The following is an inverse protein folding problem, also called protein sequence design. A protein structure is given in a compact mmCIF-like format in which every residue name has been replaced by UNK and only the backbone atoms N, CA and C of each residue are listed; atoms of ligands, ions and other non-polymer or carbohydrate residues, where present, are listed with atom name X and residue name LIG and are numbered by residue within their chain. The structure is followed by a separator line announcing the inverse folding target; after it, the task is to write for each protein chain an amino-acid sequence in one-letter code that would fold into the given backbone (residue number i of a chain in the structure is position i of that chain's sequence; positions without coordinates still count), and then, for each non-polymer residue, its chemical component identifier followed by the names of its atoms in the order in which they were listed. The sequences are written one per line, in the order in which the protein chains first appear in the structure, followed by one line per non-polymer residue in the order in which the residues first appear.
data_IF_646737674869
#
_entry.id   IF_646737674869
#
_cell.length_a   1.000
_cell.length_b   1.000
_cell.length_c   1.000
_cell.angle_alpha   90.00
_cell.angle_beta   90.00
_cell.angle_gamma   90.00
#
_symmetry.space_group_name_H-M   'P 1'
#
loop_
_entity.id
_entity.type
_entity.pdbx_description
1 polymer ?
#
# COMPACT_ATOMS: atom_id res chain seq x y z
N UNK A 1 -16.31 24.48 -2.93
CA UNK A 1 -17.11 23.47 -2.83
C UNK A 1 -18.40 23.18 -2.91
N UNK A 2 -19.06 23.91 -3.15
CA UNK A 2 -20.59 23.65 -3.23
C UNK A 2 -20.50 23.53 -5.17
N UNK A 3 -19.62 24.27 -5.91
CA UNK A 3 -19.51 23.97 -7.21
C UNK A 3 -18.61 22.84 -7.29
N UNK A 4 -17.81 22.17 -7.22
CA UNK A 4 -17.38 20.91 -7.32
C UNK A 4 -18.62 20.00 -6.77
N UNK A 5 -19.33 20.21 -5.92
CA UNK A 5 -20.35 19.15 -5.29
C UNK A 5 -21.62 19.35 -6.27
N UNK A 6 -21.87 20.34 -7.21
CA UNK A 6 -22.65 20.77 -8.49
C UNK A 6 -22.58 19.96 -9.44
N UNK A 7 -21.42 20.05 -9.77
CA UNK A 7 -20.53 18.85 -10.68
C UNK A 7 -20.93 17.11 -10.23
N UNK A 8 -20.54 17.24 -9.20
CA UNK A 8 -20.73 15.86 -8.67
C UNK A 8 -22.11 15.07 -8.72
N UNK A 9 -23.07 16.04 -8.23
CA UNK A 9 -24.51 15.77 -8.13
C UNK A 9 -24.82 15.94 -9.59
N UNK A 10 -24.29 16.76 -10.70
CA UNK A 10 -24.70 16.63 -12.44
C UNK A 10 -24.61 15.09 -12.89
N UNK A 11 -23.51 14.65 -11.89
CA UNK A 11 -23.05 13.07 -12.32
C UNK A 11 -24.04 12.03 -11.58
N UNK A 12 -24.88 12.32 -11.05
CA UNK A 12 -25.73 11.39 -10.55
C UNK A 12 -25.08 10.45 -8.79
N UNK A 13 -24.34 11.46 -8.51
CA UNK A 13 -23.16 11.22 -7.09
C UNK A 13 -24.11 11.82 -6.11
N UNK A 14 -24.64 11.00 -5.43
CA UNK A 14 -24.86 11.82 -3.99
C UNK A 14 -23.80 12.55 -3.12
N UNK A 15 -23.91 13.47 -2.96
CA UNK A 15 -22.90 14.60 -2.27
C UNK A 15 -23.21 15.68 -0.99
N UNK A 16 -22.73 15.49 0.23
CA UNK A 16 -22.88 16.56 0.94
C UNK A 16 -21.31 17.21 0.94
N UNK A 17 -21.40 18.81 1.13
CA UNK A 17 -20.16 19.26 1.97
C UNK A 17 -20.30 19.59 3.06
N UNK A 18 -19.09 19.57 3.93
CA UNK A 18 -18.38 20.01 4.96
C UNK A 18 -17.58 20.60 5.25
N UNK A 19 -17.64 21.23 6.12
CA UNK A 19 -16.09 22.70 6.54
C UNK A 19 -16.25 22.70 7.85
N UNK A 20 -14.63 21.93 7.96
CA UNK A 20 -14.33 21.66 9.57
C UNK A 20 -12.81 22.18 9.53
N UNK A 21 -12.41 23.26 10.88
CA UNK A 21 -11.11 23.47 11.36
C UNK A 21 -10.71 22.79 12.44
N UNK A 22 -9.44 22.26 12.06
CA UNK A 22 -8.53 21.52 13.05
C UNK A 22 -7.28 22.09 12.93
N UNK A 23 -6.51 21.89 14.44
CA UNK A 23 -5.13 21.69 14.15
C UNK A 23 -4.77 20.72 15.08
N UNK A 24 -3.73 19.46 14.97
CA UNK A 24 -3.23 19.55 13.19
C UNK A 24 -4.55 18.81 12.61
N UNK A 25 -4.35 19.44 10.97
CA UNK A 25 -5.09 18.70 10.18
C UNK A 25 -5.72 17.06 10.42
N UNK A 26 -4.35 16.95 10.15
CA UNK A 26 -4.75 14.94 10.25
C UNK A 26 -5.62 14.36 11.36
N UNK A 27 -5.81 15.36 12.62
CA UNK A 27 -6.59 15.11 14.05
C UNK A 27 -8.33 15.27 13.74
N UNK A 28 -8.42 16.36 12.98
CA UNK A 28 -9.63 17.19 12.16
C UNK A 28 -10.26 15.53 11.15
N UNK A 29 -9.03 15.27 9.84
CA UNK A 29 -9.46 14.37 9.67
C UNK A 29 -9.74 13.32 10.11
N UNK A 30 -9.29 12.28 10.97
CA UNK A 30 -9.00 10.96 11.77
C UNK A 30 -10.41 11.06 12.16
N UNK A 31 -10.86 12.28 13.34
CA UNK A 31 -12.31 12.47 13.67
C UNK A 31 -13.20 12.57 12.84
N UNK A 32 -13.75 13.26 11.71
CA UNK A 32 -14.24 13.22 11.15
C UNK A 32 -14.43 11.60 10.09
N UNK A 33 -14.01 10.44 10.19
CA UNK A 33 -13.58 9.65 9.80
C UNK A 33 -14.08 8.92 10.51
N UNK A 34 -13.97 9.06 11.91
CA UNK A 34 -14.42 8.18 13.04
C UNK A 34 -16.39 8.76 13.36
N UNK A 35 -16.51 9.41 12.94
CA UNK A 35 -17.90 9.93 13.05
C UNK A 35 -18.92 9.77 11.35
N UNK A 36 -17.89 9.58 10.69
CA UNK A 36 -18.61 8.99 9.16
C UNK A 36 -19.08 7.75 9.02
N UNK A 37 -18.10 7.14 9.68
CA UNK A 37 -17.33 5.60 9.24
C UNK A 37 -17.75 5.55 7.89
N UNK A 38 -16.98 6.13 6.74
CA UNK A 38 -16.43 5.69 5.28
C UNK A 38 -16.13 4.51 4.86
N UNK A 39 -16.29 3.94 3.98
CA UNK A 39 -15.65 2.58 3.18
C UNK A 39 -14.09 3.02 2.68
N UNK A 40 -14.35 4.31 2.50
CA UNK A 40 -12.92 4.62 1.73
C UNK A 40 -12.58 6.18 1.93
N UNK A 41 -11.55 6.51 2.38
CA UNK A 41 -11.20 8.02 2.45
C UNK A 41 -10.38 8.66 1.64
N UNK A 42 -10.09 9.23 0.59
CA UNK A 42 -9.50 9.58 -0.44
C UNK A 42 -9.27 11.07 -0.26
N UNK A 43 -7.80 11.56 -0.42
CA UNK A 43 -7.21 12.78 -0.28
C UNK A 43 -6.69 13.02 -1.46
N UNK A 44 -6.65 14.17 -1.30
CA UNK A 44 -5.58 15.05 -2.39
C UNK A 44 -4.21 14.89 -2.12
N UNK A 45 -3.07 14.82 -2.70
CA UNK A 45 -1.70 15.02 -2.33
C UNK A 45 -1.32 15.89 -3.05
N UNK A 46 -1.12 17.47 -2.78
CA UNK A 46 -0.58 18.58 -3.63
C UNK A 46 0.92 19.08 -3.45
N UNK A 47 1.99 18.47 -4.69
CA UNK A 47 3.13 18.62 -4.73
C UNK A 47 3.64 20.46 -4.49
N UNK A 48 3.35 20.93 -3.23
CA UNK A 48 4.54 21.89 -3.11
C UNK A 48 5.37 21.78 -3.48
N UNK A 49 6.58 23.31 -3.90
CA UNK A 49 7.71 23.33 -4.73
C UNK A 49 8.84 22.42 -3.57
N UNK A 50 9.69 22.37 -4.52
CA UNK A 50 11.18 21.41 -4.32
C UNK A 50 11.48 21.80 -2.73
N UNK A 51 11.36 23.44 -2.24
CA UNK A 51 11.79 24.14 -0.74
C UNK A 51 10.67 23.15 0.32
N UNK A 52 9.74 22.67 -0.11
CA UNK A 52 8.69 22.46 0.98
C UNK A 52 9.08 20.91 1.02
N UNK A 53 9.73 20.10 0.29
CA UNK A 53 9.79 18.73 0.51
C UNK A 53 9.97 17.86 1.86
N UNK A 54 11.19 19.26 2.85
CA UNK A 54 11.48 18.75 3.75
C UNK A 54 10.41 19.06 5.17
N UNK A 55 9.04 19.61 4.44
CA UNK A 55 7.75 19.79 5.40
C UNK A 55 6.57 19.09 4.37
N UNK A 56 6.82 18.05 3.78
CA UNK A 56 5.62 16.88 3.56
C UNK A 56 5.43 16.06 4.95
N UNK A 57 4.88 16.92 5.32
CA UNK A 57 3.87 16.74 6.80
C UNK A 57 3.44 15.82 6.96
N UNK A 58 3.65 15.38 7.91
CA UNK A 58 3.19 14.89 9.47
C UNK A 58 1.42 14.38 8.94
N UNK A 59 0.80 15.22 7.77
CA UNK A 59 -0.75 14.71 7.80
C UNK A 59 -0.58 13.38 6.70
N UNK A 60 -0.04 13.31 5.86
CA UNK A 60 -0.10 11.98 5.01
C UNK A 60 -0.02 11.04 5.62
N UNK A 61 1.25 11.16 6.77
CA UNK A 61 2.20 9.96 7.23
C UNK A 61 1.40 9.74 8.44
N UNK A 62 0.47 11.19 9.06
CA UNK A 62 -0.37 10.44 10.41
C UNK A 62 -1.37 9.44 9.59
N UNK A 63 -1.96 10.05 8.41
CA UNK A 63 -2.91 8.83 7.63
C UNK A 63 -3.09 7.73 7.39
N UNK A 64 -1.60 7.85 6.98
CA UNK A 64 -1.48 6.12 6.49
C UNK A 64 -1.35 5.41 7.60
N UNK A 65 -0.44 5.91 8.78
CA UNK A 65 -0.42 4.86 10.05
C UNK A 65 -1.86 4.69 10.77
N UNK A 66 -2.61 5.89 10.65
CA UNK A 66 -3.90 6.01 11.68
C UNK A 66 -5.09 5.97 11.55
N UNK A 67 -5.22 5.96 9.73
CA UNK A 67 -6.28 5.94 8.82
C UNK A 67 -7.67 4.37 9.29
N UNK A 68 -8.26 4.09 9.72
CA UNK A 68 -8.78 3.02 10.28
C UNK A 68 -9.56 2.27 8.92
N UNK A 69 -9.79 3.05 8.17
CA UNK A 69 -10.24 2.71 6.61
C UNK A 69 -8.81 2.90 5.79
N UNK A 70 -9.70 1.98 4.38
CA UNK A 70 -8.76 2.29 3.13
C UNK A 70 -8.46 3.69 2.76
N UNK A 71 -7.37 4.07 2.29
CA UNK A 71 -6.81 5.27 2.42
C UNK A 71 -6.52 5.39 0.69
N UNK A 72 -6.94 6.13 -0.22
CA UNK A 72 -6.82 6.52 -1.24
C UNK A 72 -5.60 7.81 -1.48
N UNK A 73 -4.55 8.16 -1.09
CA UNK A 73 -3.89 9.45 -1.69
C UNK A 73 -3.55 9.39 -3.12
N UNK A 74 -4.74 10.91 -4.02
CA UNK A 74 -4.57 11.12 -4.91
C UNK A 74 -3.52 11.98 -5.45
N UNK A 75 -3.37 12.05 -6.34
CA UNK A 75 -2.27 13.29 -7.32
C UNK A 75 -3.22 13.58 -8.40
N UNK A 76 -3.12 15.21 -8.68
CA UNK A 76 -3.46 15.93 -9.88
C UNK A 76 -2.72 15.35 -11.53
N UNK A 77 -2.64 13.88 -11.48
CA UNK A 77 -2.43 13.43 -12.90
C UNK A 77 -2.82 12.78 -13.45
N UNK A 78 -3.50 12.83 -14.95
CA UNK A 78 -3.83 12.08 -15.75
C UNK A 78 -3.95 10.31 -15.53
N UNK A 79 -4.77 10.02 -15.36
CA UNK A 79 -4.55 8.20 -15.49
C UNK A 79 -4.43 8.13 -16.85
N UNK A 80 -3.63 6.74 -17.03
CA UNK A 80 -3.83 5.85 -18.30
C UNK A 80 -4.68 5.45 -18.57
N UNK A 81 -5.53 5.22 -19.92
CA UNK A 81 -6.56 4.96 -20.24
C UNK A 81 -7.02 3.05 -19.70
N UNK A 82 -5.64 2.30 -19.74
CA UNK A 82 -5.34 1.43 -19.15
C UNK A 82 -4.49 1.22 -18.16
N UNK A 83 -4.98 1.57 -16.85
CA UNK A 83 -4.11 1.74 -15.80
C UNK A 83 -3.62 0.01 -15.06
N UNK A 84 -2.04 0.40 -14.57
CA UNK A 84 -1.29 -0.28 -14.03
C UNK A 84 -1.26 -0.40 -12.33
N UNK A 85 -1.81 -1.64 -11.90
CA UNK A 85 -1.99 -1.70 -10.51
C UNK A 85 -1.28 -2.14 -10.12
N UNK A 86 -0.39 -2.07 -8.77
CA UNK A 86 1.06 -2.60 -8.21
C UNK A 86 0.26 -2.93 -6.94
N UNK A 87 -0.23 -4.23 -6.86
CA UNK A 87 -0.44 -4.67 -5.07
C UNK A 87 0.95 -5.22 -4.98
N UNK A 88 1.84 -4.26 -3.57
CA UNK A 88 2.78 -4.49 -3.23
C UNK A 88 2.42 -5.52 -1.70
N UNK A 89 3.05 -6.63 -1.59
CA UNK A 89 2.38 -8.23 -0.91
C UNK A 89 3.66 -8.30 0.06
N UNK A 90 3.41 -8.98 1.18
CA UNK A 90 4.60 -9.53 2.35
C UNK A 90 3.64 -11.05 2.88
N UNK A 91 3.86 -12.08 2.01
CA UNK A 91 3.59 -13.34 2.51
C UNK A 91 4.60 -13.78 3.70
N UNK A 92 5.84 -13.13 3.96
CA UNK A 92 6.75 -13.33 4.83
C UNK A 92 6.24 -12.94 6.32
N UNK A 93 5.80 -12.06 6.42
CA UNK A 93 5.35 -11.00 7.60
C UNK A 93 4.02 -11.40 8.66
N UNK A 94 4.47 -12.88 9.48
CA UNK A 94 3.51 -12.90 10.30
C UNK A 94 3.27 -12.50 11.59
N UNK A 95 3.83 -11.74 12.04
CA UNK A 95 3.97 -11.12 13.21
C UNK A 95 3.62 -9.52 13.48
N UNK A 96 3.18 -8.96 12.51
CA UNK A 96 2.51 -7.63 13.13
C UNK A 96 1.82 -7.12 11.95
N UNK A 97 1.18 -8.04 11.58
CA UNK A 97 -0.21 -6.99 10.27
C UNK A 97 -1.02 -8.60 10.49
N UNK A 98 -2.07 -8.37 9.92
CA UNK A 98 -3.44 -8.65 9.40
C UNK A 98 -3.10 -10.03 8.74
N UNK A 99 -3.46 -11.12 9.06
CA UNK A 99 -3.24 -12.62 8.28
C UNK A 99 -3.76 -12.44 7.39
N UNK A 100 -5.19 -11.60 6.96
CA UNK A 100 -5.71 -11.45 5.26
C UNK A 100 -5.23 -10.12 4.23
N UNK A 101 -4.28 -9.49 5.19
CA UNK A 101 -3.90 -7.96 4.37
C UNK A 101 -3.29 -8.19 3.16
N UNK A 102 -2.80 -9.42 2.39
CA UNK A 102 -2.15 -9.91 1.42
C UNK A 102 -3.62 -10.02 0.40
N UNK A 103 -4.54 -10.88 0.74
CA UNK A 103 -5.59 -11.35 0.22
C UNK A 103 -6.33 -9.65 -0.01
N UNK A 104 -6.83 -9.13 1.04
CA UNK A 104 -7.65 -7.46 0.86
C UNK A 104 -7.26 -6.44 -0.11
N UNK A 105 -5.23 -6.30 -0.13
CA UNK A 105 -5.06 -5.56 -1.12
C UNK A 105 -4.85 -6.53 -2.23
N UNK A 106 -4.86 -7.54 -2.89
CA UNK A 106 -5.41 -8.12 -4.01
C UNK A 106 -6.50 -7.81 -4.63
N UNK A 107 -7.66 -8.11 -3.60
CA UNK A 107 -9.07 -7.51 -3.90
C UNK A 107 -9.41 -6.25 -4.31
N UNK A 108 -8.80 -5.34 -3.34
CA UNK A 108 -8.80 -4.04 -3.73
C UNK A 108 -8.35 -3.50 -4.91
N UNK A 109 -6.87 -4.29 -5.23
CA UNK A 109 -6.36 -4.48 -6.30
C UNK A 109 -7.08 -4.43 -7.97
N UNK A 110 -7.67 -5.80 -7.47
CA UNK A 110 -8.74 -6.55 -8.77
C UNK A 110 -9.47 -5.71 -8.67
N UNK A 111 -10.38 -5.05 -8.12
CA UNK A 111 -11.77 -4.60 -7.87
C UNK A 111 -11.64 -3.19 -8.61
N UNK A 112 -10.12 -2.56 -8.39
CA UNK A 112 -10.07 -1.22 -8.85
C UNK A 112 -9.88 -1.51 -10.65
N UNK A 113 -8.93 -2.86 -10.74
CA UNK A 113 -8.51 -3.18 -11.95
C UNK A 113 -9.58 -3.14 -12.94
N UNK A 114 -11.04 -3.92 -12.58
CA UNK A 114 -11.80 -3.85 -13.40
C UNK A 114 -12.83 -2.72 -13.55
N UNK A 115 -13.05 -1.76 -11.94
CA UNK A 115 -13.77 -0.67 -12.50
C UNK A 115 -12.76 0.41 -13.68
N UNK A 116 -11.59 -0.06 -13.87
CA UNK A 116 -10.54 1.04 -14.80
C UNK A 116 -10.14 0.40 -15.70
N UNK A 117 -10.77 -0.43 -16.41
CA UNK A 117 -10.10 -1.88 -17.28
C UNK A 117 -8.58 -1.78 -17.99
N UNK A 118 -7.95 -1.89 -16.07
CA UNK A 118 -6.95 -1.96 -15.59
C UNK A 118 -6.55 -3.04 -15.62
N UNK A 119 -5.32 -3.22 -15.27
CA UNK A 119 -4.25 -4.64 -14.97
C UNK A 119 -3.58 -4.75 -13.77
N UNK A 120 -3.41 -5.79 -12.65
CA UNK A 120 -2.71 -5.94 -11.73
C UNK A 120 -1.26 -6.65 -11.88
N UNK A 121 -0.46 -6.32 -11.16
CA UNK A 121 0.93 -6.95 -10.80
C UNK A 121 0.43 -7.10 -9.36
N UNK A 122 1.81 -7.68 -8.78
CA UNK A 122 1.93 -8.03 -7.58
C UNK A 122 3.39 -7.70 -7.75
N UNK A 123 3.68 -7.36 -6.55
CA UNK A 123 5.38 -7.16 -6.25
C UNK A 123 5.63 -7.67 -4.71
N UNK A 124 6.65 -8.39 -4.46
CA UNK A 124 7.13 -8.12 -2.86
C UNK A 124 8.50 -7.98 -2.86
N UNK A 125 8.84 -6.86 -1.92
CA UNK A 125 10.34 -6.35 -1.89
C UNK A 125 10.84 -7.44 -0.86
N UNK A 126 12.00 -8.06 -1.00
CA UNK A 126 12.61 -8.94 -0.19
C UNK A 126 14.13 -8.49 0.27
N UNK A 127 13.83 -8.44 1.58
CA UNK A 127 14.92 -8.19 2.38
C UNK A 127 15.48 -9.08 3.28
N UNK A 128 17.14 -9.09 2.74
CA UNK A 128 17.35 -10.77 2.96
C UNK A 128 17.95 -10.56 4.47
N UNK A 129 17.15 -10.87 5.60
CA UNK A 129 17.45 -10.93 7.15
C UNK A 129 18.80 -11.52 7.50
N UNK A 130 18.79 -12.56 6.57
CA UNK A 130 20.38 -13.31 6.38
C UNK A 130 21.44 -12.38 6.48
N UNK A 131 21.21 -11.72 5.50
CA UNK A 131 22.85 -10.64 4.89
C UNK A 131 22.87 -9.54 6.74
N UNK A 132 21.66 -9.24 7.06
CA UNK A 132 21.85 -8.28 8.19
C UNK A 132 22.35 -8.79 9.57
N UNK A 133 22.31 -10.24 9.58
CA UNK A 133 22.70 -10.52 10.46
C UNK A 133 24.09 -10.85 10.39
N UNK A 134 24.55 -11.36 9.43
CA UNK A 134 26.28 -11.50 9.07
C UNK A 134 26.79 -10.37 8.82
N UNK A 135 26.40 -8.99 8.64
CA UNK A 135 26.96 -7.94 8.32
C UNK A 135 27.13 -7.18 9.74
N UNK A 136 26.04 -7.70 10.97
CA UNK A 136 25.92 -6.67 12.03
C UNK A 136 26.77 -7.55 13.08
N UNK A 137 27.32 -8.76 13.10
CA UNK A 137 27.82 -9.01 14.24
C UNK A 137 27.13 -9.69 15.13
N UNK A 138 25.47 -9.60 14.98
CA UNK A 138 25.02 -9.77 15.99
C UNK A 138 24.59 -11.49 16.47
N UNK A 139 25.13 -12.31 15.73
CA UNK A 139 25.27 -13.37 15.40
C UNK A 139 26.24 -13.86 16.28
N UNK A 140 25.57 -13.73 18.00
CA UNK A 140 26.73 -15.20 18.65
C UNK A 140 26.36 -16.43 18.75
N UNK A 141 25.49 -16.80 17.39
CA UNK A 141 25.72 -18.14 16.76
C UNK A 141 26.56 -18.11 15.34
N UNK A 142 27.42 -19.38 16.02
CA UNK A 142 28.31 -20.04 15.30
C UNK A 142 27.41 -20.32 13.87
N UNK A 143 27.57 -19.85 12.86
CA UNK A 143 27.21 -20.07 11.80
C UNK A 143 27.63 -21.23 11.36
N UNK A 144 27.17 -22.60 11.36
CA UNK A 144 27.53 -23.47 11.23
C UNK A 144 28.25 -23.58 10.19
N UNK A 145 29.11 -24.23 9.99
CA UNK A 145 30.38 -23.76 8.82
C UNK A 145 30.33 -24.24 7.35
N UNK A 146 28.71 -24.73 6.90
CA UNK A 146 28.35 -25.64 6.03
C UNK A 146 27.13 -24.61 4.98
N UNK A 147 26.95 -23.77 5.67
CA UNK A 147 25.78 -22.75 4.33
C UNK A 147 26.58 -21.50 4.36
N UNK A 148 26.22 -21.73 3.08
CA UNK A 148 26.96 -20.26 2.65
C UNK A 148 25.90 -19.31 2.76
N UNK A 149 26.25 -17.87 2.93
CA UNK A 149 25.40 -16.65 2.78
C UNK A 149 24.66 -16.58 1.62
N UNK A 150 25.43 -16.85 0.62
CA UNK A 150 24.10 -17.17 -0.83
C UNK A 150 23.22 -18.69 -1.00
N UNK A 151 23.81 -19.59 -0.07
CA UNK A 151 22.39 -20.68 0.13
C UNK A 151 21.28 -20.40 0.30
N UNK A 152 21.73 -19.23 2.32
CA UNK A 152 20.51 -18.76 2.30
C UNK A 152 20.03 -17.67 1.84
N UNK A 153 20.17 -16.79 1.63
CA UNK A 153 19.83 -15.85 0.63
C UNK A 153 18.54 -16.30 -0.64
N UNK A 154 19.41 -17.78 -1.40
CA UNK A 154 18.74 -18.28 -2.28
C UNK A 154 17.39 -19.18 -1.94
N UNK A 155 17.56 -19.63 -0.59
CA UNK A 155 16.89 -20.85 0.10
C UNK A 155 15.49 -19.59 0.81
N UNK A 156 16.13 -18.49 1.17
CA UNK A 156 14.94 -17.48 1.43
C UNK A 156 13.78 -17.09 0.43
N UNK A 157 14.80 -16.44 -1.02
CA UNK A 157 13.87 -16.40 -1.91
C UNK A 157 13.44 -17.30 -2.60
N UNK A 158 13.55 -17.72 -2.67
CA UNK A 158 12.67 -18.86 -3.42
C UNK A 158 11.23 -19.43 -2.43
N UNK A 159 11.72 -19.10 -1.04
CA UNK A 159 10.73 -19.38 0.02
C UNK A 159 9.63 -18.55 -0.20
N UNK A 160 9.58 -17.22 -0.34
CA UNK A 160 9.10 -16.41 -0.48
C UNK A 160 8.49 -15.99 -1.60
N UNK A 161 9.27 -16.18 -2.81
CA UNK A 161 8.28 -16.48 -4.23
C UNK A 161 7.44 -17.32 -4.56
N UNK A 162 7.77 -18.78 -3.34
CA UNK A 162 6.68 -19.25 -3.38
C UNK A 162 5.62 -18.88 -2.48
N UNK A 163 5.31 -18.62 -1.77
CA UNK A 163 4.31 -18.20 -1.26
C UNK A 163 3.58 -16.57 -1.70
N UNK A 164 4.79 -15.74 -2.42
CA UNK A 164 3.66 -14.72 -3.21
C UNK A 164 3.08 -15.03 -4.57
N UNK A 165 3.45 -16.48 -5.16
CA UNK A 165 2.95 -17.28 -5.93
C UNK A 165 1.59 -17.67 -5.69
N UNK A 166 1.55 -18.71 -4.58
CA UNK A 166 0.10 -19.24 -3.71
C UNK A 166 -0.56 -18.11 -3.45
N UNK A 167 -0.54 -17.15 -3.29
CA UNK A 167 -1.79 -16.15 -2.94
C UNK A 167 -1.81 -15.09 -4.01
N UNK A 168 -0.98 -14.98 -4.87
CA UNK A 168 -1.54 -14.33 -6.33
C UNK A 168 -2.21 -15.81 -7.06
N UNK A 169 -1.91 -17.08 -7.11
CA UNK A 169 -2.92 -17.73 -8.33
C UNK A 169 -4.08 -17.99 -7.19
N UNK A 170 -3.65 -18.34 -5.60
CA UNK A 170 -5.78 -18.41 -5.36
C UNK A 170 -6.40 -16.51 -5.63
N UNK A 171 -5.66 -15.33 -6.22
CA UNK A 171 -6.75 -14.37 -6.80
C UNK A 171 -6.45 -14.91 -8.40
N UNK A 172 -6.04 -15.76 -8.94
CA UNK A 172 -6.34 -16.42 -10.47
C UNK A 172 -5.18 -14.94 -11.30
N UNK A 173 -4.36 -14.72 -10.46
CA UNK A 173 -3.17 -13.81 -11.04
C UNK A 173 -2.00 -14.56 -11.91
N UNK A 174 -2.00 -15.06 -12.99
CA UNK A 174 -1.03 -15.28 -14.00
C UNK A 174 0.63 -15.05 -13.55
N UNK A 175 1.52 -16.43 -13.45
CA UNK A 175 2.64 -15.92 -13.06
C UNK A 175 3.81 -14.66 -13.66
N UNK A 176 3.31 -14.21 -15.10
CA UNK A 176 3.78 -13.16 -16.11
C UNK A 176 3.29 -11.50 -14.98
N UNK A 177 2.47 -11.58 -13.92
CA UNK A 177 1.88 -10.66 -13.22
C UNK A 177 2.47 -10.94 -11.75
N UNK A 178 3.51 -11.32 -11.47
CA UNK A 178 3.90 -11.60 -10.07
C UNK A 178 5.52 -11.57 -10.09
N UNK A 179 5.93 -10.76 -9.60
CA UNK A 179 7.78 -9.98 -9.64
C UNK A 179 8.12 -9.94 -7.77
N UNK A 180 9.43 -10.65 -7.59
CA UNK A 180 10.03 -10.95 -6.32
C UNK A 180 11.11 -9.93 -6.98
N UNK A 181 11.27 -8.87 -5.92
CA UNK A 181 12.63 -7.55 -6.11
C UNK A 181 13.56 -8.16 -5.15
#
# INVERSE_FOLDING_TARGET
LEEMADELRGAGIATETHVHWDNPLHEGILRRVAEFEPDLMVKDTHYHSFLRRALFTNTDWNLIRRCPVPLLLSRTADWSAQPRILAALDPGHHGDKPAALDHDILDAAQFLARQLDGTVAAVHAFFPAALLAATTGFAGVPLAQELSVADLLESERTRVAAATREITQAHGLGEKSVRVL
#
